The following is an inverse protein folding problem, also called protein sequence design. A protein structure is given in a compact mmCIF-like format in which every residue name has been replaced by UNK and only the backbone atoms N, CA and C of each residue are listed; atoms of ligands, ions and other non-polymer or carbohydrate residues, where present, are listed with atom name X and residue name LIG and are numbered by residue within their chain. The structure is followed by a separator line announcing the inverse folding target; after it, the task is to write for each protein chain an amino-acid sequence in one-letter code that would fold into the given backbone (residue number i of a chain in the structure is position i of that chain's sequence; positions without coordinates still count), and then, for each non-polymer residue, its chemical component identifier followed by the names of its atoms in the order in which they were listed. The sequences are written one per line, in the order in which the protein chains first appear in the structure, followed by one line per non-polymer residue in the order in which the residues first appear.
data_IF_160039389965
#
_entry.id   IF_160039389965
#
_cell.length_a   1.000
_cell.length_b   1.000
_cell.length_c   1.000
_cell.angle_alpha   90.00
_cell.angle_beta   90.00
_cell.angle_gamma   90.00
#
_symmetry.space_group_name_H-M   'P 1'
#
loop_
_entity.id
_entity.type
_entity.pdbx_description
1 polymer ?
#
# COMPACT_ATOMS: atom_id res chain seq x y z
N UNK A 1 31.12 -5.70 -16.30
CA UNK A 1 30.06 -5.99 -15.32
C UNK A 1 29.13 -6.67 -16.15
N UNK A 2 28.20 -7.36 -15.75
CA UNK A 2 26.74 -7.55 -16.71
C UNK A 2 25.75 -6.76 -15.74
N UNK A 3 25.11 -5.99 -16.56
CA UNK A 3 24.05 -5.85 -15.84
C UNK A 3 23.10 -6.89 -14.65
N UNK A 4 23.20 -7.82 -14.87
CA UNK A 4 22.64 -9.16 -14.31
C UNK A 4 23.15 -9.21 -12.75
N UNK A 5 24.68 -8.75 -12.93
CA UNK A 5 25.01 -8.93 -11.40
C UNK A 5 24.62 -7.71 -10.63
N UNK A 6 24.19 -6.57 -10.69
CA UNK A 6 23.67 -5.54 -10.44
C UNK A 6 22.30 -5.58 -9.10
N UNK A 7 22.45 -6.50 -8.26
CA UNK A 7 21.27 -7.05 -7.28
C UNK A 7 21.83 -6.40 -6.12
N UNK A 8 20.56 -5.88 -5.47
CA UNK A 8 20.52 -5.88 -3.96
C UNK A 8 20.98 -7.34 -3.25
N UNK A 9 21.40 -7.54 -2.25
CA UNK A 9 21.86 -8.55 -2.02
C UNK A 9 20.42 -8.74 -0.46
N UNK A 10 20.34 -10.18 -0.71
CA UNK A 10 18.96 -10.33 0.02
C UNK A 10 18.58 -9.83 1.54
N UNK A 11 19.43 -9.31 2.64
CA UNK A 11 19.22 -8.33 3.41
C UNK A 11 18.48 -6.79 3.25
N UNK A 12 19.60 -6.18 2.12
CA UNK A 12 18.75 -4.57 1.47
C UNK A 12 17.43 -5.29 0.85
N UNK A 13 17.30 -6.52 0.02
CA UNK A 13 15.93 -6.63 -0.34
C UNK A 13 14.82 -6.61 0.88
N UNK A 14 14.95 -8.11 2.25
CA UNK A 14 14.34 -8.18 2.73
C UNK A 14 13.50 -6.65 3.62
N UNK A 15 14.91 -5.76 3.55
CA UNK A 15 14.49 -4.17 4.40
C UNK A 15 13.99 -3.28 2.62
N UNK A 16 13.79 -3.74 1.77
CA UNK A 16 13.12 -2.91 0.91
C UNK A 16 11.60 -3.55 1.15
N UNK A 17 11.17 -4.84 0.94
CA UNK A 17 10.06 -5.22 1.26
C UNK A 17 9.35 -4.91 2.32
N UNK A 18 10.13 -4.80 3.43
CA UNK A 18 9.21 -4.67 4.71
C UNK A 18 8.93 -3.28 4.77
N UNK A 19 9.79 -1.93 4.00
CA UNK A 19 9.76 -0.95 3.74
C UNK A 19 8.36 -0.52 3.15
N UNK A 20 8.27 -1.56 2.24
CA UNK A 20 6.95 -1.29 0.84
C UNK A 20 5.60 -1.89 1.53
N UNK A 21 5.73 -2.91 2.40
CA UNK A 21 4.54 -3.45 3.49
C UNK A 21 4.26 -2.11 4.58
N UNK A 22 5.74 -1.08 5.20
CA UNK A 22 5.62 -0.04 6.17
C UNK A 22 4.39 1.04 5.03
N UNK A 23 4.58 1.57 4.01
CA UNK A 23 4.31 2.12 2.70
C UNK A 23 2.66 1.95 2.82
N UNK A 24 2.14 0.60 2.40
CA UNK A 24 0.76 0.59 2.22
C UNK A 24 0.38 0.64 4.00
N UNK A 25 0.79 0.08 5.10
CA UNK A 25 -0.30 0.15 6.24
C UNK A 25 -0.46 1.49 6.75
N UNK A 26 1.16 2.31 6.65
CA UNK A 26 0.51 3.79 6.66
C UNK A 26 -0.70 4.44 5.61
N UNK A 27 -1.00 3.83 4.67
CA UNK A 27 -1.64 4.26 3.59
C UNK A 27 -2.99 3.87 3.99
N UNK A 28 -3.56 2.39 4.36
CA UNK A 28 -4.38 2.11 5.08
C UNK A 28 -4.83 2.94 6.64
N UNK A 29 -4.14 2.71 7.74
CA UNK A 29 -4.25 3.58 8.67
C UNK A 29 -4.54 5.19 8.60
N UNK A 30 -4.25 5.87 7.33
CA UNK A 30 -4.45 7.32 7.12
C UNK A 30 -5.89 7.28 6.18
N UNK A 31 -6.11 6.49 5.20
CA UNK A 31 -7.63 6.35 5.44
C UNK A 31 -8.53 5.84 6.19
N UNK A 32 -8.31 4.91 6.94
CA UNK A 32 -9.19 4.90 7.90
C UNK A 32 -9.61 5.84 8.92
N UNK A 33 -8.56 6.72 9.08
CA UNK A 33 -8.67 8.16 9.96
C UNK A 33 -9.45 9.09 9.16
N UNK A 34 -9.37 9.06 7.63
CA UNK A 34 -9.92 9.63 7.07
C UNK A 34 -11.05 10.13 6.43
N UNK A 35 -11.23 8.73 6.10
CA UNK A 35 -12.70 8.45 5.38
C UNK A 35 -13.81 7.26 6.13
N UNK A 36 -13.35 7.13 7.63
CA UNK A 36 -14.37 6.29 7.91
C UNK A 36 -16.26 6.49 8.11
N UNK A 37 -16.62 5.41 7.26
CA UNK A 37 -18.03 5.36 6.90
C UNK A 37 -18.23 5.74 5.63
N UNK A 38 -17.63 6.31 4.46
CA UNK A 38 -17.09 6.27 3.65
C UNK A 38 -17.57 5.05 2.27
N UNK A 39 -17.79 4.43 1.34
CA UNK A 39 -18.12 3.97 0.73
C UNK A 39 -16.66 3.33 0.42
N UNK A 40 -16.68 1.92 -0.01
CA UNK A 40 -15.41 1.22 -0.01
C UNK A 40 -14.35 1.61 -1.27
N UNK A 41 -15.18 2.49 -2.44
CA UNK A 41 -14.94 2.96 -3.98
C UNK A 41 -14.02 4.30 -3.36
N UNK A 42 -14.69 5.00 -2.84
CA UNK A 42 -14.05 6.25 -2.28
C UNK A 42 -13.09 5.98 -1.86
N UNK A 43 -12.56 5.12 -0.38
CA UNK A 43 -11.73 4.70 -0.06
C UNK A 43 -10.79 4.00 -1.10
N UNK A 44 -11.20 2.89 -2.13
CA UNK A 44 -10.08 2.55 -3.21
C UNK A 44 -9.46 3.82 -3.86
N UNK A 45 -10.17 4.65 -4.42
CA UNK A 45 -9.18 5.79 -4.89
C UNK A 45 -8.04 6.24 -4.03
N UNK A 46 -8.99 6.48 -2.97
CA UNK A 46 -7.98 7.58 -1.53
C UNK A 46 -6.21 6.24 -2.08
N UNK A 47 -6.32 4.97 -1.72
CA UNK A 47 -5.45 4.25 -1.35
C UNK A 47 -4.66 4.60 -2.76
N UNK A 48 -5.22 4.03 -3.94
CA UNK A 48 -4.42 4.09 -4.87
C UNK A 48 -4.02 5.44 -5.37
N UNK A 49 -4.60 6.69 -4.68
CA UNK A 49 -4.06 8.47 -5.23
C UNK A 49 -2.45 8.49 -4.04
N UNK A 50 -2.47 7.44 -2.98
CA UNK A 50 -1.47 7.62 -2.01
C UNK A 50 -0.57 6.79 -2.64
N UNK A 51 -0.58 5.80 -2.66
CA UNK A 51 0.05 4.49 -3.29
C UNK A 51 0.76 4.68 -4.63
N UNK A 52 0.16 5.34 -5.80
CA UNK A 52 1.23 5.43 -7.31
C UNK A 52 2.07 6.20 -7.16
N UNK A 53 2.31 7.33 -6.09
CA UNK A 53 2.91 7.89 -5.86
C UNK A 53 4.11 7.88 -5.00
N UNK A 54 4.40 6.40 -4.51
CA UNK A 54 5.35 5.67 -3.61
C UNK A 54 6.18 4.68 -4.42
N UNK A 55 5.84 4.13 -5.04
CA UNK A 55 6.14 3.02 -6.15
C UNK A 55 6.57 3.35 -7.79
N UNK A 56 7.70 2.81 -8.44
CA UNK A 56 8.70 3.20 -9.62
C UNK A 56 7.14 3.01 -10.67
N UNK A 57 6.64 1.47 -10.51
CA UNK A 57 6.03 0.87 -11.75
C UNK A 57 4.20 0.20 -10.18
N UNK A 58 3.53 0.93 -9.76
CA UNK A 58 2.77 0.50 -9.23
C UNK A 58 1.60 0.06 -9.97
N UNK A 59 1.12 -1.16 -9.78
CA UNK A 59 -0.26 -1.74 -10.02
C UNK A 59 -0.83 -2.09 -9.07
N UNK A 60 -2.30 -2.24 -8.72
CA UNK A 60 -3.25 -2.02 -7.96
C UNK A 60 -3.63 -3.69 -7.86
N UNK A 61 -2.59 -4.41 -7.14
CA UNK A 61 -3.00 -5.70 -6.49
C UNK A 61 -4.90 -5.80 -5.81
N UNK A 62 -5.37 -7.18 -5.73
CA UNK A 62 -6.36 -7.46 -5.25
C UNK A 62 -6.52 -6.88 -4.07
N UNK A 63 -5.17 -6.76 -2.73
CA UNK A 63 -5.11 -6.29 -1.77
C UNK A 63 -5.80 -5.02 -1.46
N UNK A 64 -5.60 -4.59 -2.27
CA UNK A 64 -5.99 -2.86 -2.32
C UNK A 64 -7.66 -2.56 -2.08
N UNK A 65 -8.24 -3.19 -3.08
CA UNK A 65 -9.71 -3.87 -2.38
C UNK A 65 -10.15 -4.20 -1.30
N UNK A 66 -9.73 -5.03 -0.67
CA UNK A 66 -9.92 -5.55 0.41
C UNK A 66 -9.82 -4.64 1.55
N UNK A 67 -9.05 -3.84 1.62
CA UNK A 67 -8.12 -2.98 2.78
C UNK A 67 -9.40 -2.15 2.27
N UNK A 68 -9.77 -1.25 1.49
CA UNK A 68 -10.65 -0.65 1.67
C UNK A 68 -11.95 -1.21 1.57
N UNK A 69 -12.43 -1.88 1.55
CA UNK A 69 -13.62 -2.84 2.23
C UNK A 69 -13.57 -2.80 3.48
N UNK A 70 -12.47 -3.25 4.00
CA UNK A 70 -12.47 -3.52 5.89
C UNK A 70 -12.52 -1.96 6.43
N UNK A 71 -11.44 -1.01 5.90
CA UNK A 71 -11.91 0.35 6.02
C UNK A 71 -13.25 0.86 6.19
N UNK A 72 -13.95 0.68 4.95
CA UNK A 72 -15.15 1.01 4.54
C UNK A 72 -16.58 0.46 5.80
N UNK A 73 -15.95 -1.07 5.74
CA UNK A 73 -16.78 -1.64 7.10
C UNK A 73 -16.25 -0.69 8.19
N UNK A 74 -15.12 -0.68 9.07
CA UNK A 74 -14.67 0.09 10.15
C UNK A 74 -13.95 -1.10 11.11
N UNK A 75 -13.67 -2.28 9.89
CA UNK A 75 -12.88 -3.42 10.57
C UNK A 75 -11.05 -2.78 11.19
N UNK A 76 -10.99 -1.89 10.52
CA UNK A 76 -9.68 -1.25 10.66
C UNK A 76 -9.86 0.16 11.58
N UNK A 77 -9.07 0.36 12.72
CA UNK A 77 -9.15 1.29 13.11
C UNK A 77 -7.75 2.29 13.44
N UNK A 78 -7.71 3.48 12.81
CA UNK A 78 -6.49 4.30 12.11
C UNK A 78 -5.88 4.83 13.55
#
# INVERSE_FOLDING_TARGET
MDTSEIVWNQEARDKILTDSDRVLQEAVLTAAKELEGEDWETVYQRLFEQLKGRFIDFEPGPDLRKYAEAVSRGEIQG
#
